data_IF_368044581554
#
_entry.id   IF_368044581554
#
_cell.length_a   1.000
_cell.length_b   1.000
_cell.length_c   1.000
_cell.angle_alpha   90.00
_cell.angle_beta   90.00
_cell.angle_gamma   90.00
#
_symmetry.space_group_name_H-M   'P 1'
#
loop_
_entity.id
_entity.type
_entity.pdbx_description
1 polymer ?
#
# COMPACT_ATOMS: atom_id res chain seq x y z
N UNK A 1 22.00 19.23 30.77
CA UNK A 1 21.36 20.08 30.17
C UNK A 1 20.31 19.41 29.09
N UNK A 2 19.09 18.29 29.13
CA UNK A 2 18.55 17.60 28.30
C UNK A 2 17.67 18.76 27.33
N UNK A 3 17.42 18.90 26.46
CA UNK A 3 16.70 19.89 25.49
C UNK A 3 15.01 19.45 25.37
N UNK A 4 14.21 19.89 26.21
CA UNK A 4 12.53 19.53 26.20
C UNK A 4 12.03 19.51 25.03
N UNK A 5 12.23 20.12 24.26
CA UNK A 5 11.88 20.05 22.58
C UNK A 5 12.41 19.19 21.73
N UNK A 6 12.73 18.32 22.01
CA UNK A 6 13.61 16.79 21.04
C UNK A 6 11.61 16.31 21.30
N UNK A 7 10.89 16.47 20.87
CA UNK A 7 9.74 15.45 20.45
C UNK A 7 9.75 14.59 19.59
N UNK A 8 10.37 13.18 19.92
CA UNK A 8 10.47 11.96 18.77
C UNK A 8 9.51 11.76 18.67
N UNK A 9 8.65 12.58 17.96
CA UNK A 9 7.26 11.63 17.65
C UNK A 9 7.27 10.78 16.43
N UNK A 10 8.23 9.54 16.81
CA UNK A 10 7.65 8.52 15.81
C UNK A 10 6.51 7.93 15.55
N UNK A 11 5.52 8.42 15.19
CA UNK A 11 4.50 8.28 15.13
C UNK A 11 4.23 7.94 13.85
N UNK A 12 4.59 6.46 13.97
CA UNK A 12 4.22 5.49 12.13
C UNK A 12 3.49 4.22 12.84
N UNK A 13 2.37 4.33 13.02
CA UNK A 13 1.38 2.77 13.00
C UNK A 13 1.38 2.44 14.51
N UNK A 14 0.62 2.49 15.16
CA UNK A 14 0.17 2.24 16.97
C UNK A 14 0.61 0.49 16.68
N UNK A 15 0.10 0.08 15.69
CA UNK A 15 -0.25 -1.29 15.66
C UNK A 15 0.98 -2.06 14.62
N UNK A 16 1.60 -1.44 13.74
CA UNK A 16 3.02 -1.41 13.09
C UNK A 16 4.11 -1.80 14.15
N UNK A 17 3.86 -0.90 15.27
CA UNK A 17 4.92 -0.75 16.54
C UNK A 17 4.78 -1.81 17.95
N UNK A 18 3.57 -2.55 17.85
CA UNK A 18 3.29 -3.35 19.09
C UNK A 18 3.96 -4.75 17.93
N UNK A 19 3.91 -4.62 16.72
CA UNK A 19 4.84 -6.09 16.11
C UNK A 19 5.92 -5.92 15.98
N UNK A 20 6.52 -5.10 15.36
CA UNK A 20 8.32 -4.62 15.56
C UNK A 20 8.81 -5.04 16.75
N UNK A 21 8.26 -4.52 17.94
CA UNK A 21 8.79 -4.51 18.54
C UNK A 21 8.81 -6.21 19.53
N UNK A 22 7.33 -6.89 19.02
CA UNK A 22 7.44 -8.29 19.47
C UNK A 22 8.54 -8.79 18.65
N UNK A 23 8.59 -8.78 17.55
CA UNK A 23 9.60 -9.32 16.41
C UNK A 23 11.33 -9.26 16.95
N UNK A 24 11.18 -7.83 17.43
CA UNK A 24 12.71 -7.16 17.49
C UNK A 24 13.33 -7.91 19.01
N UNK A 25 12.08 -7.90 20.09
CA UNK A 25 12.60 -8.64 21.21
C UNK A 25 12.72 -10.34 21.37
N UNK A 26 11.66 -10.41 20.42
CA UNK A 26 12.02 -12.32 20.34
C UNK A 26 13.13 -12.39 19.22
N UNK A 27 13.77 -11.47 18.87
CA UNK A 27 15.22 -11.65 17.91
C UNK A 27 16.38 -11.17 18.70
N UNK A 28 15.85 -10.74 19.70
CA UNK A 28 17.51 -10.23 20.44
C UNK A 28 17.93 -11.36 21.08
N UNK A 29 17.05 -12.71 21.86
CA UNK A 29 18.28 -13.69 21.97
C UNK A 29 18.61 -14.63 21.09
N UNK A 30 18.31 -14.46 19.22
CA UNK A 30 19.32 -15.18 18.38
C UNK A 30 20.56 -14.93 18.58
N UNK A 31 21.38 -15.94 18.50
CA UNK A 31 22.09 -16.20 18.56
C UNK A 31 23.46 -15.97 17.59
N UNK A 32 22.37 -14.89 15.94
CA UNK A 32 23.08 -14.42 14.96
C UNK A 32 22.68 -13.75 14.43
N UNK A 33 21.90 -12.58 15.26
CA UNK A 33 21.68 -11.24 15.36
C UNK A 33 22.25 -10.17 16.25
N UNK A 34 22.87 -9.41 15.71
CA UNK A 34 23.39 -8.55 16.43
C UNK A 34 22.65 -7.53 17.40
N UNK A 35 22.74 -6.98 18.29
CA UNK A 35 22.04 -6.51 19.31
C UNK A 35 21.42 -5.25 19.02
N UNK A 36 22.45 -4.86 18.21
CA UNK A 36 21.55 -3.34 17.48
C UNK A 36 21.16 -3.31 15.59
N UNK A 37 20.47 -4.49 15.74
CA UNK A 37 19.78 -4.81 14.04
C UNK A 37 18.88 -4.92 14.79
N UNK A 38 18.05 -3.99 13.07
CA UNK A 38 16.66 -3.65 13.22
C UNK A 38 15.96 -4.99 12.19
N UNK A 39 15.83 -6.20 13.49
CA UNK A 39 15.11 -7.40 12.66
C UNK A 39 13.51 -7.04 11.91
N UNK A 40 13.05 -6.25 12.70
CA UNK A 40 11.20 -6.06 12.07
C UNK A 40 11.45 -5.82 10.63
N UNK A 41 12.60 -4.19 10.77
CA UNK A 41 12.83 -3.58 8.93
C UNK A 41 13.08 -4.25 8.44
N UNK A 42 14.31 -5.28 8.88
CA UNK A 42 14.66 -6.21 7.88
C UNK A 42 13.55 -7.88 7.28
N UNK A 43 12.86 -8.20 8.42
CA UNK A 43 11.81 -9.34 7.61
C UNK A 43 11.23 -8.13 6.90
N UNK A 44 10.58 -7.24 7.33
CA UNK A 44 9.63 -6.40 5.99
C UNK A 44 10.40 -6.19 4.77
N UNK A 45 11.61 -5.70 4.84
CA UNK A 45 12.27 -5.74 3.20
C UNK A 45 12.75 -7.25 2.87
N UNK A 46 12.53 -8.28 3.42
CA UNK A 46 12.88 -9.53 3.10
C UNK A 46 11.40 -10.14 2.11
N UNK A 47 10.13 -9.51 3.07
CA UNK A 47 8.73 -9.94 2.57
C UNK A 47 8.54 -9.40 1.30
N UNK A 48 8.71 -7.69 1.27
CA UNK A 48 8.68 -7.36 0.05
C UNK A 48 9.30 -7.20 -0.84
N UNK A 49 10.67 -7.51 -1.01
CA UNK A 49 11.55 -8.35 -2.10
C UNK A 49 11.03 -9.90 -2.62
N UNK A 50 10.69 -10.85 -1.59
CA UNK A 50 9.96 -11.84 -1.72
C UNK A 50 8.91 -11.89 -2.99
N UNK A 51 7.90 -10.89 -2.22
CA UNK A 51 6.94 -10.68 -3.05
C UNK A 51 6.98 -10.08 -4.12
N UNK A 52 7.97 -8.81 -4.44
CA UNK A 52 8.35 -8.31 -5.43
C UNK A 52 8.63 -9.34 -6.43
N UNK A 53 9.84 -10.26 -6.33
CA UNK A 53 10.25 -11.28 -6.86
C UNK A 53 9.26 -12.31 -7.40
N UNK A 54 8.57 -12.66 -6.00
CA UNK A 54 7.44 -13.58 -6.73
C UNK A 54 6.69 -13.29 -8.14
N UNK A 55 6.17 -11.62 -8.48
CA UNK A 55 5.62 -10.93 -9.14
C UNK A 55 6.54 -11.28 -10.68
N UNK A 56 7.95 -10.45 -10.15
CA UNK A 56 9.02 -10.98 -11.51
C UNK A 56 9.14 -12.22 -11.97
N UNK A 57 9.09 -13.15 -11.21
CA UNK A 57 9.90 -14.72 -11.78
C UNK A 57 8.05 -15.61 -11.78
N UNK A 58 7.14 -15.17 -11.61
CA UNK A 58 5.80 -15.71 -12.28
C UNK A 58 5.32 -15.06 -13.07
N UNK A 59 5.17 -15.47 -14.27
CA UNK A 59 4.27 -15.04 -15.16
C UNK A 59 2.99 -15.10 -15.03
N UNK A 60 2.13 -15.94 -14.38
CA UNK A 60 0.55 -15.43 -13.96
C UNK A 60 0.66 -14.63 -12.92
N UNK A 61 1.41 -14.37 -11.90
CA UNK A 61 1.25 -13.12 -11.45
C UNK A 61 1.59 -12.00 -11.89
N UNK A 62 2.67 -11.94 -12.90
CA UNK A 62 2.38 -10.78 -13.74
C UNK A 62 1.31 -10.22 -14.37
N UNK A 63 0.72 -11.64 -14.99
CA UNK A 63 -0.41 -11.57 -16.01
C UNK A 63 -1.54 -10.70 -15.03
N UNK A 64 -1.82 -11.84 -14.03
CA UNK A 64 -2.90 -11.16 -12.97
C UNK A 64 -2.84 -9.46 -12.71
N UNK A 65 -1.30 -9.02 -12.56
CA UNK A 65 -1.65 -7.67 -12.35
C UNK A 65 -2.17 -6.71 -13.27
N UNK A 66 -1.27 -6.90 -14.88
CA UNK A 66 -1.46 -6.08 -15.75
C UNK A 66 -2.88 -6.59 -16.07
N UNK A 67 -3.83 -7.58 -16.30
CA UNK A 67 -5.71 -7.95 -15.72
C UNK A 67 -5.91 -6.84 -15.08
N UNK A 68 -5.53 -7.12 -13.92
CA UNK A 68 -6.68 -6.17 -12.89
C UNK A 68 -6.18 -4.86 -13.56
N UNK A 69 -5.17 -4.04 -13.55
CA UNK A 69 -4.75 -2.70 -14.18
C UNK A 69 -6.12 -2.56 -15.70
N UNK A 70 -5.87 -3.20 -16.22
CA UNK A 70 -6.69 -3.50 -17.67
C UNK A 70 -8.12 -2.91 -17.40
N UNK A 71 -8.74 -4.18 -16.26
CA UNK A 71 -9.78 -3.88 -15.97
C UNK A 71 -10.45 -2.98 -15.21
N UNK A 72 -9.38 -2.26 -14.51
CA UNK A 72 -9.99 -1.33 -13.52
C UNK A 72 -10.12 0.26 -14.70
N UNK A 73 -8.94 0.00 -15.81
CA UNK A 73 -8.73 1.37 -16.68
C UNK A 73 -10.04 0.77 -17.31
N UNK A 74 -10.42 0.11 -17.52
CA UNK A 74 -11.98 -0.41 -18.32
C UNK A 74 -13.21 0.03 -17.36
N UNK A 75 -13.36 -0.48 -15.87
CA UNK A 75 -14.14 0.21 -15.02
C UNK A 75 -14.65 1.46 -15.26
N UNK A 76 -13.26 2.35 -14.81
CA UNK A 76 -13.03 3.90 -14.86
C UNK A 76 -13.78 4.36 -16.15
N UNK A 77 -13.06 3.62 -17.58
CA UNK A 77 -14.03 4.24 -18.86
C UNK A 77 -14.97 4.09 -18.82
N UNK A 78 -15.78 3.19 -18.69
CA UNK A 78 -17.42 2.59 -18.44
C UNK A 78 -18.10 3.27 -18.22
N UNK A 79 -17.43 3.56 -16.21
CA UNK A 79 -18.08 4.57 -15.69
C UNK A 79 -18.00 5.88 -16.20
N UNK A 80 -17.12 6.49 -17.08
CA UNK A 80 -17.07 8.04 -17.51
C UNK A 80 -18.20 7.74 -18.50
N UNK A 81 -18.17 6.73 -19.56
CA UNK A 81 -19.16 7.20 -21.00
C UNK A 81 -20.59 7.28 -20.33
N UNK A 82 -20.72 6.46 -18.87
CA UNK A 82 -22.35 6.51 -18.80
C UNK A 82 -22.42 7.50 -17.77
N UNK A 83 -21.76 8.21 -17.24
CA UNK A 83 -21.52 9.27 -16.60
C UNK A 83 -21.99 10.68 -17.83
N UNK A 84 -21.21 10.31 -18.99
CA UNK A 84 -21.14 11.28 -20.13
C UNK A 84 -23.03 11.57 -20.64
N UNK A 85 -23.06 10.45 -20.95
CA UNK A 85 -24.57 10.38 -20.95
C UNK A 85 -25.55 10.79 -20.24
N UNK A 86 -25.25 10.14 -19.04
CA UNK A 86 -26.21 10.65 -17.86
C UNK A 86 -25.79 13.16 -17.73
N UNK A 87 -25.13 13.17 -18.24
CA UNK A 87 -24.78 14.45 -17.88
C UNK A 87 -25.23 15.62 -19.42
N UNK A 88 -25.15 14.44 -20.81
CA UNK A 88 -26.10 14.80 -21.44
C UNK A 88 -27.51 15.46 -21.66
N UNK A 89 -28.17 14.36 -21.37
CA UNK A 89 -29.78 13.65 -20.69
C UNK A 89 -29.93 14.61 -19.99
N UNK A 90 -29.11 15.30 -18.79
CA UNK A 90 -29.67 15.76 -17.76
C UNK A 90 -29.72 17.63 -18.57
N UNK A 91 -28.45 18.05 -19.20
CA UNK A 91 -28.30 19.12 -20.10
C UNK A 91 -29.39 19.32 -20.76
N UNK A 92 -30.03 18.34 -21.46
CA UNK A 92 -31.29 18.10 -22.38
C UNK A 92 -32.28 18.68 -22.19
N UNK A 93 -32.25 17.64 -20.96
CA UNK A 93 -33.96 17.84 -19.89
C UNK A 93 -33.57 19.49 -19.39
N UNK A 94 -32.64 20.41 -18.82
CA UNK A 94 -32.54 21.45 -18.40
C UNK A 94 -32.98 22.25 -19.66
N UNK A 95 -32.19 22.12 -20.57
CA UNK A 95 -32.36 23.14 -22.07
C UNK A 95 -34.23 22.96 -22.52
N UNK A 96 -34.93 21.50 -22.29
CA UNK A 96 -35.70 21.69 -22.89
C UNK A 96 -37.29 22.40 -22.02
N UNK A 97 -36.61 22.59 -20.75
CA UNK A 97 -37.72 22.81 -19.86
C UNK A 97 -37.96 24.49 -19.81
N UNK A 98 -36.57 25.11 -20.44
CA UNK A 98 -36.98 26.91 -21.01
C UNK A 98 -37.84 26.76 -21.88
#
# INVERSE_FOLDING_TARGET
MTNPYINNNNDQNSASQGLDNAINNFAKDAPFIPENFNTAGFLKGVLIGAGLTYVLTNENAQQAIFKAIVKATNLLQAGAEELKERFEDAKAEINAKN
#
